data_IF_473217406147
#
_entry.id   IF_473217406147
#
_cell.length_a   1.000
_cell.length_b   1.000
_cell.length_c   1.000
_cell.angle_alpha   90.00
_cell.angle_beta   90.00
_cell.angle_gamma   90.00
#
_symmetry.space_group_name_H-M   'P 1'
#
loop_
_entity.id
_entity.type
_entity.pdbx_description
1 polymer ?
#
# COMPACT_ATOMS: atom_id res chain seq x y z
N UNK A 1 7.28 -15.97 16.88
CA UNK A 1 6.21 -14.69 16.51
C UNK A 1 7.41 -13.94 16.09
N UNK A 2 7.35 -13.55 14.81
CA UNK A 2 7.73 -12.59 14.47
C UNK A 2 6.66 -11.25 14.14
N UNK A 3 6.80 -10.21 14.77
CA UNK A 3 6.04 -8.69 13.76
C UNK A 3 6.76 -8.38 12.78
N UNK A 4 6.01 -7.74 11.26
CA UNK A 4 5.82 -7.78 10.49
C UNK A 4 8.01 -7.04 10.00
N UNK A 5 9.02 -7.86 9.50
CA UNK A 5 9.95 -6.90 9.72
C UNK A 5 10.44 -5.44 8.50
N UNK A 6 9.04 -4.77 8.42
CA UNK A 6 9.45 -3.92 7.60
C UNK A 6 8.18 -2.54 7.51
N UNK A 7 7.22 -2.58 8.86
CA UNK A 7 6.14 -1.84 9.58
C UNK A 7 7.34 -0.86 10.12
N UNK A 8 7.88 -0.09 9.83
CA UNK A 8 8.90 1.09 10.61
C UNK A 8 7.43 2.12 11.13
N UNK A 9 6.32 2.29 11.06
CA UNK A 9 5.69 2.80 11.75
C UNK A 9 4.53 2.58 12.23
N UNK A 10 4.39 3.03 13.57
CA UNK A 10 3.54 2.77 15.01
C UNK A 10 2.34 3.01 14.78
N UNK A 11 1.62 2.34 13.79
CA UNK A 11 0.55 2.89 13.48
C UNK A 11 -0.42 1.60 14.35
N UNK A 12 -0.26 1.34 15.26
CA UNK A 12 -0.21 -0.16 15.88
C UNK A 12 -2.12 0.11 16.36
N UNK A 13 -2.36 1.04 16.58
CA UNK A 13 -3.92 1.60 16.86
C UNK A 13 -4.35 1.72 15.35
N UNK A 14 -4.73 0.53 14.53
CA UNK A 14 -5.65 0.62 13.31
C UNK A 14 -6.91 1.58 13.08
N UNK A 15 -7.49 1.94 14.45
CA UNK A 15 -8.44 2.83 14.68
C UNK A 15 -8.08 4.35 13.94
N UNK A 16 -6.93 4.57 14.13
CA UNK A 16 -6.32 6.12 13.77
C UNK A 16 -6.12 5.46 12.30
N UNK A 17 -5.91 4.57 11.38
CA UNK A 17 -5.77 4.58 10.13
C UNK A 17 -6.74 4.81 9.46
N UNK A 18 -8.34 4.03 9.98
CA UNK A 18 -9.48 4.45 10.20
C UNK A 18 -10.21 6.32 9.87
N UNK A 19 -9.84 6.87 10.58
CA UNK A 19 -9.81 8.19 10.83
C UNK A 19 -9.18 8.99 9.41
N UNK A 20 -8.80 8.59 8.90
CA UNK A 20 -8.02 9.12 7.51
C UNK A 20 -9.13 9.03 6.12
N UNK A 21 -10.08 7.95 6.70
CA UNK A 21 -10.57 7.34 5.93
C UNK A 21 -12.01 8.37 5.77
N UNK A 22 -12.73 8.25 7.04
CA UNK A 22 -13.16 8.99 7.80
C UNK A 22 -13.32 10.43 7.38
N UNK A 23 -12.24 11.37 7.85
CA UNK A 23 -12.10 12.50 6.71
C UNK A 23 -12.14 12.63 5.26
N UNK A 24 -11.81 11.79 4.88
CA UNK A 24 -11.78 11.94 3.41
C UNK A 24 -13.29 11.68 3.22
N UNK A 25 -13.86 10.82 3.41
CA UNK A 25 -15.52 10.61 3.72
C UNK A 25 -16.24 11.56 3.68
N UNK A 26 -16.07 12.68 4.75
CA UNK A 26 -16.59 14.11 4.75
C UNK A 26 -16.84 14.72 3.60
N UNK A 27 -15.88 14.52 2.75
CA UNK A 27 -15.66 15.86 1.31
C UNK A 27 -16.87 15.36 0.16
N UNK A 28 -17.90 13.78 0.82
CA UNK A 28 -18.90 13.82 0.09
C UNK A 28 -18.76 14.00 -1.85
N UNK A 29 -17.73 13.34 -2.24
CA UNK A 29 -17.25 13.25 -3.30
C UNK A 29 -16.60 12.05 -3.98
N UNK A 30 -17.21 11.23 -5.08
CA UNK A 30 -17.18 9.42 -5.21
C UNK A 30 -15.85 9.33 -4.70
N UNK A 31 -15.72 8.32 -3.88
CA UNK A 31 -14.83 8.07 -3.19
C UNK A 31 -14.51 6.55 -3.74
N UNK A 32 -13.01 6.25 -4.01
CA UNK A 32 -12.69 4.74 -4.09
C UNK A 32 -11.29 4.27 -3.30
N UNK A 33 -12.12 3.36 -2.33
CA UNK A 33 -11.05 2.98 -1.43
C UNK A 33 -10.28 1.76 -2.04
N UNK A 34 -8.77 1.64 -2.16
CA UNK A 34 -8.25 0.63 -2.87
C UNK A 34 -7.03 -0.28 -1.42
N UNK A 35 -7.36 -1.36 -2.02
CA UNK A 35 -5.43 -2.15 -1.15
C UNK A 35 -4.49 -1.35 -0.94
N UNK A 36 -3.45 -2.07 -0.30
CA UNK A 36 -2.61 -1.91 -0.76
C UNK A 36 -1.05 -3.21 0.27
N UNK A 37 -0.06 -2.67 0.26
CA UNK A 37 0.79 -3.47 0.97
C UNK A 37 0.64 -4.25 2.51
N UNK A 38 0.61 -4.69 3.06
CA UNK A 38 0.43 -5.34 4.13
C UNK A 38 0.85 -6.48 4.55
N UNK A 39 1.99 -6.59 5.34
CA UNK A 39 2.98 -8.38 5.41
C UNK A 39 2.35 -8.68 6.41
N UNK A 40 1.48 -8.44 7.30
CA UNK A 40 0.46 -9.78 8.37
C UNK A 40 -0.89 -9.77 8.15
N UNK A 41 -1.13 -11.03 7.58
CA UNK A 41 -2.59 -11.41 6.92
C UNK A 41 -3.80 -11.08 7.78
N UNK A 42 -3.49 -11.32 9.18
CA UNK A 42 -4.75 -10.99 10.51
C UNK A 42 -4.52 -9.31 10.24
N UNK A 43 -3.50 -8.66 10.66
CA UNK A 43 -3.75 -6.99 10.66
C UNK A 43 -4.45 -6.40 9.68
N UNK A 44 -3.47 -6.80 8.65
CA UNK A 44 -4.67 -6.35 7.20
C UNK A 44 -5.96 -6.88 7.15
N UNK A 45 -6.26 -8.10 7.70
CA UNK A 45 -8.26 -8.35 7.89
C UNK A 45 -8.74 -7.77 8.55
N UNK A 46 -8.05 -7.51 9.98
CA UNK A 46 -8.63 -6.08 10.60
C UNK A 46 -8.95 -5.23 10.75
N UNK A 47 -7.89 -4.66 9.89
CA UNK A 47 -7.98 -3.03 8.92
C UNK A 47 -9.28 -2.93 8.23
N UNK A 48 -8.84 -3.89 6.96
CA UNK A 48 -10.08 -3.49 5.80
C UNK A 48 -11.26 -3.84 6.32
N UNK A 49 -11.36 -4.74 7.31
CA UNK A 49 -13.06 -4.80 8.26
C UNK A 49 -13.49 -3.74 8.52
N UNK A 50 -12.16 -3.04 9.30
CA UNK A 50 -12.80 -1.80 10.56
C UNK A 50 -12.87 -0.77 9.34
N UNK A 51 -12.30 -0.33 8.14
CA UNK A 51 -12.47 1.03 7.12
C UNK A 51 -14.11 0.46 6.73
N UNK A 52 -14.25 -0.37 6.10
CA UNK A 52 -15.63 -1.03 5.44
C UNK A 52 -16.43 -0.65 6.34
N UNK A 53 -16.16 -1.17 7.68
CA UNK A 53 -17.67 -0.74 8.59
C UNK A 53 -17.53 0.78 8.87
N UNK A 54 -16.52 1.75 8.82
CA UNK A 54 -16.61 3.32 8.40
C UNK A 54 -17.27 3.63 7.08
N UNK A 55 -16.89 3.29 6.39
CA UNK A 55 -17.67 3.26 4.75
C UNK A 55 -18.83 3.41 4.70
N UNK A 56 -19.14 1.79 4.97
CA UNK A 56 -21.06 1.81 5.44
C UNK A 56 -21.94 2.21 6.30
N UNK A 57 -21.27 3.02 7.10
CA UNK A 57 -21.53 3.54 8.91
C UNK A 57 -21.75 2.07 9.57
N UNK A 58 -21.35 1.28 9.61
CA UNK A 58 -21.88 -0.09 10.64
C UNK A 58 -20.85 -0.29 11.23
N UNK A 59 -21.63 -1.39 12.61
CA UNK A 59 -20.58 -1.39 13.42
C UNK A 59 -20.70 -2.89 13.15
N UNK A 60 -19.60 -3.76 13.25
CA UNK A 60 -18.91 -4.75 12.93
C UNK A 60 -19.06 -5.36 14.27
N UNK A 61 -19.74 -7.35 14.11
CA UNK A 61 -19.54 -8.03 15.42
C UNK A 61 -18.31 -8.06 15.43
N UNK A 62 -17.98 -8.41 17.02
CA UNK A 62 -16.59 -8.67 17.51
C UNK A 62 -16.10 -10.21 18.10
N UNK A 63 -16.95 -10.62 17.79
CA UNK A 63 -17.21 -11.86 18.72
C UNK A 63 -16.77 -13.14 16.80
N UNK A 64 -16.01 -14.04 17.34
CA UNK A 64 -16.07 -15.63 17.50
C UNK A 64 -14.95 -15.85 15.96
N UNK A 65 -14.39 -15.08 15.43
CA UNK A 65 -13.55 -14.99 14.37
C UNK A 65 -12.48 -15.79 15.08
N UNK A 66 -12.62 -17.31 14.57
CA UNK A 66 -11.52 -18.38 14.43
C UNK A 66 -10.23 -17.85 14.27
N UNK A 67 -9.43 -17.37 13.32
CA UNK A 67 -9.34 -16.94 12.48
C UNK A 67 -8.23 -15.90 13.24
N UNK A 68 -8.74 -15.12 14.34
CA UNK A 68 -8.09 -13.78 14.86
C UNK A 68 -7.32 -14.29 16.46
N UNK A 69 -7.08 -16.03 16.84
CA UNK A 69 -6.80 -15.93 17.74
C UNK A 69 -5.68 -16.25 17.96
N UNK A 70 -4.99 -15.86 19.58
CA UNK A 70 -6.19 -16.09 20.64
C UNK A 70 -6.99 -15.11 21.35
N UNK A 71 -6.93 -14.08 20.78
CA UNK A 71 -7.54 -12.76 21.01
C UNK A 71 -9.02 -12.82 20.44
N UNK A 72 -9.53 -13.30 19.65
CA UNK A 72 -10.19 -13.79 18.73
C UNK A 72 -11.23 -12.12 18.26
N UNK A 73 -10.71 -10.96 18.75
CA UNK A 73 -11.08 -9.91 18.17
C UNK A 73 -10.77 -8.58 17.20
N UNK A 74 -11.21 -8.00 16.53
CA UNK A 74 -11.37 -6.86 15.91
C UNK A 74 -10.25 -6.49 16.19
N UNK A 75 -10.40 -5.45 17.70
CA UNK A 75 -9.68 -4.47 18.51
C UNK A 75 -8.50 -5.29 19.23
N UNK A 76 -7.56 -4.75 18.44
CA UNK A 76 -6.10 -5.19 19.23
C UNK A 76 -5.75 -4.82 20.32
N UNK A 77 -5.30 -5.26 21.86
CA UNK A 77 -5.09 -5.31 22.88
C UNK A 77 -4.08 -3.72 23.20
N UNK A 78 -4.40 -2.85 23.61
CA UNK A 78 -3.44 -1.40 23.48
C UNK A 78 -1.99 -2.17 24.52
N UNK A 79 -1.31 -1.83 23.49
CA UNK A 79 0.21 -2.23 24.18
C UNK A 79 0.33 -4.41 23.62
N UNK A 80 0.53 -3.58 22.64
CA UNK A 80 1.43 -4.99 21.83
C UNK A 80 2.53 -5.23 22.20
N UNK A 81 3.64 -5.73 23.15
CA UNK A 81 4.89 -5.62 23.52
C UNK A 81 6.32 -5.33 22.47
N UNK A 82 5.22 -4.94 21.48
CA UNK A 82 6.31 -3.95 20.39
C UNK A 82 6.32 -2.51 20.25
N UNK A 83 4.94 -2.02 20.39
CA UNK A 83 4.55 -0.82 20.59
C UNK A 83 5.28 -0.03 21.72
N UNK A 84 5.17 -0.53 22.97
CA UNK A 84 6.25 -0.38 23.75
C UNK A 84 7.40 0.47 23.62
N UNK A 85 8.19 -0.60 23.10
CA UNK A 85 9.65 -0.71 22.73
C UNK A 85 9.84 0.43 21.45
N UNK A 86 9.38 0.59 20.79
CA UNK A 86 9.39 1.76 19.28
C UNK A 86 8.62 3.23 20.17
N UNK A 87 10.12 3.61 20.05
CA UNK A 87 9.55 5.35 20.24
C UNK A 87 9.36 6.04 19.54
N UNK A 88 8.34 7.39 19.75
CA UNK A 88 8.07 8.08 18.15
C UNK A 88 9.16 9.04 18.39
N UNK A 89 9.99 8.74 17.47
CA UNK A 89 10.61 9.89 17.27
C UNK A 89 10.98 11.15 16.21
N UNK A 90 9.43 11.52 16.06
CA UNK A 90 8.93 11.94 15.16
C UNK A 90 8.52 13.57 15.81
N UNK A 91 9.48 13.92 15.89
CA UNK A 91 9.32 15.78 16.80
C UNK A 91 8.25 16.67 16.21
N UNK A 92 7.58 17.23 17.26
CA UNK A 92 6.69 18.40 16.58
C UNK A 92 7.24 19.47 15.52
N UNK A 93 8.19 19.85 16.43
CA UNK A 93 9.08 20.67 15.31
C UNK A 93 9.16 20.27 13.80
N UNK A 94 10.15 18.63 13.96
CA UNK A 94 10.35 18.30 12.15
C UNK A 94 8.53 18.20 11.69
N UNK A 95 7.90 17.72 12.28
CA UNK A 95 6.21 17.79 11.45
C UNK A 95 5.70 19.43 10.90
N UNK A 96 6.44 20.25 11.79
CA UNK A 96 5.74 21.53 11.54
C UNK A 96 6.82 22.04 10.35
N UNK A 97 7.77 21.68 10.25
CA UNK A 97 8.76 22.08 9.33
C UNK A 97 8.26 21.49 7.92
N UNK A 98 7.82 20.04 8.01
CA UNK A 98 7.42 19.51 6.86
C UNK A 98 5.82 19.83 6.36
N UNK A 99 5.48 20.29 7.12
CA UNK A 99 3.72 20.72 7.10
C UNK A 99 3.87 22.29 6.14
N UNK A 100 4.81 23.26 6.71
CA UNK A 100 4.96 24.33 6.03
C UNK A 100 5.69 23.89 4.47
N UNK A 101 6.47 23.09 4.40
CA UNK A 101 7.30 22.72 3.13
C UNK A 101 6.26 22.08 1.68
N UNK A 102 5.32 21.34 2.48
CA UNK A 102 4.34 20.30 1.50
C UNK A 102 3.21 21.70 1.07
N UNK A 103 3.02 22.73 2.23
CA UNK A 103 2.20 23.29 1.59
C UNK A 103 2.63 24.90 0.97
N UNK A 104 3.79 25.04 0.91
CA UNK A 104 4.44 26.08 0.11
C UNK A 104 4.07 25.35 -1.26
N UNK A 105 4.76 24.01 -1.09
CA UNK A 105 4.09 23.06 -2.34
C UNK A 105 3.43 22.92 -3.21
N UNK A 106 2.64 22.95 -2.53
CA UNK A 106 1.02 23.04 -2.82
C UNK A 106 -0.03 24.15 -3.42
N UNK A 107 1.09 25.45 -2.88
CA UNK A 107 0.39 27.05 -3.87
C UNK A 107 1.07 26.81 -5.01
N UNK A 108 2.22 26.50 -5.59
CA UNK A 108 3.09 26.39 -6.29
C UNK A 108 2.01 25.48 -7.87
N UNK A 109 0.80 24.61 -7.17
CA UNK A 109 0.50 23.86 -8.04
C UNK A 109 -0.97 25.11 -8.92
N UNK A 110 -0.73 25.32 -9.74
CA UNK A 110 -1.93 25.85 -10.90
C UNK A 110 -3.02 24.90 -10.28
N UNK A 111 -4.10 25.71 -9.83
CA UNK A 111 -5.22 25.41 -9.79
C UNK A 111 -6.16 24.46 -11.06
N UNK A 112 -5.63 23.01 -11.60
CA UNK A 112 -6.05 22.25 -12.42
C UNK A 112 -7.59 22.38 -12.60
N UNK A 113 -8.25 23.22 -14.03
CA UNK A 113 -9.40 23.66 -14.33
C UNK A 113 -9.85 21.71 -14.19
N UNK A 114 -11.63 21.23 -13.32
CA UNK A 114 -11.77 20.21 -13.40
C UNK A 114 -11.68 19.54 -14.23
N UNK A 115 -10.65 18.30 -14.79
CA UNK A 115 -10.74 17.63 -16.36
C UNK A 115 -12.09 16.46 -16.13
N UNK A 116 -13.00 17.30 -16.51
CA UNK A 116 -14.07 16.19 -16.17
C UNK A 116 -13.48 15.01 -17.35
N UNK A 117 -13.83 13.93 -16.18
CA UNK A 117 -13.46 12.32 -17.12
C UNK A 117 -15.01 12.12 -17.47
N UNK A 118 -14.94 12.11 -18.93
CA UNK A 118 -15.80 12.15 -20.15
C UNK A 118 -15.59 10.41 -20.35
N UNK A 119 -16.16 9.72 -19.94
CA UNK A 119 -16.63 8.62 -20.12
C UNK A 119 -16.92 8.55 -21.41
N UNK A 120 -16.02 8.63 -22.91
CA UNK A 120 -16.56 8.02 -24.04
C UNK A 120 -16.53 6.80 -23.96
N UNK A 121 -17.73 6.29 -23.93
CA UNK A 121 -18.47 4.77 -24.01
C UNK A 121 -18.65 4.73 -25.63
N UNK A 122 -17.39 5.08 -25.73
CA UNK A 122 -17.45 4.28 -27.60
C UNK A 122 -17.57 2.91 -27.76
N UNK A 123 -18.90 2.80 -27.82
CA UNK A 123 -19.03 1.06 -28.40
C UNK A 123 -18.53 1.07 -29.61
N UNK A 124 -17.01 0.14 -29.87
CA UNK A 124 -16.46 -0.18 -31.17
C UNK A 124 -16.27 -1.67 -30.34
N UNK A 125 -16.91 -2.21 -32.09
CA UNK A 125 -16.69 -3.59 -31.99
C UNK A 125 -15.42 -4.30 -31.42
N UNK A 126 -15.77 -5.29 -30.82
CA UNK A 126 -14.89 -6.32 -30.49
C UNK A 126 -14.10 -6.75 -30.63
N UNK A 127 -14.29 -7.27 -32.22
CA UNK A 127 -13.12 -8.00 -33.11
C UNK A 127 -11.96 -6.57 -33.24
N UNK A 128 -11.65 -5.18 -33.70
CA UNK A 128 -11.43 -4.38 -33.78
C UNK A 128 -10.46 -4.28 -32.26
N UNK A 129 -10.85 -3.99 -31.69
CA UNK A 129 -10.28 -3.53 -30.33
C UNK A 129 -9.64 -4.91 -29.91
N UNK A 130 -9.62 -6.04 -30.17
CA UNK A 130 -8.63 -7.04 -29.97
C UNK A 130 -7.56 -7.30 -30.25
N UNK A 131 -7.72 -6.87 -31.88
CA UNK A 131 -6.20 -6.44 -32.74
C UNK A 131 -5.57 -5.38 -32.31
N UNK A 132 -6.37 -4.25 -32.11
CA UNK A 132 -5.35 -3.36 -31.59
C UNK A 132 -4.62 -3.64 -29.82
N UNK A 133 -5.37 -4.17 -29.62
CA UNK A 133 -4.91 -4.64 -28.12
C UNK A 133 -3.48 -6.11 -28.44
N UNK A 134 -3.80 -6.35 -29.32
CA UNK A 134 -3.00 -7.37 -29.79
C UNK A 134 -1.98 -6.97 -30.51
N UNK A 135 -1.46 -5.61 -31.51
CA UNK A 135 -0.99 -5.64 -31.67
C UNK A 135 0.02 -4.86 -30.87
N UNK A 136 -0.79 -3.90 -29.60
CA UNK A 136 0.24 -2.83 -29.10
C UNK A 136 0.51 -3.82 -27.69
N UNK A 137 0.00 -5.03 -27.35
CA UNK A 137 0.84 -6.17 -26.31
C UNK A 137 2.32 -6.43 -26.86
N UNK A 138 2.11 -6.90 -28.54
CA UNK A 138 3.11 -7.32 -29.48
C UNK A 138 3.92 -6.64 -29.33
N UNK A 139 4.16 -5.15 -29.38
CA UNK A 139 5.04 -4.17 -29.42
C UNK A 139 5.98 -3.77 -28.06
N UNK A 140 4.49 -3.56 -27.30
CA UNK A 140 5.29 -3.57 -25.90
C UNK A 140 5.99 -4.76 -25.54
N UNK A 141 5.77 -6.46 -25.77
CA UNK A 141 6.46 -7.33 -25.50
C UNK A 141 7.65 -7.53 -26.17
N UNK A 142 8.05 -7.23 -27.70
CA UNK A 142 9.06 -7.24 -28.33
C UNK A 142 10.17 -5.85 -27.57
N UNK A 143 9.32 -4.71 -27.14
CA UNK A 143 10.29 -4.01 -26.17
C UNK A 143 10.82 -4.65 -25.15
N UNK A 144 9.72 -4.94 -23.97
CA UNK A 144 9.89 -4.76 -22.78
C UNK A 144 10.83 -6.39 -22.80
N UNK A 145 10.60 -7.40 -23.11
CA UNK A 145 10.69 -8.71 -22.81
C UNK A 145 12.38 -8.72 -22.67
N UNK A 146 13.65 -7.87 -23.83
CA UNK A 146 14.88 -8.17 -23.54
C UNK A 146 15.23 -7.28 -22.38
N UNK A 147 14.37 -5.92 -22.71
CA UNK A 147 14.45 -5.47 -21.01
C UNK A 147 14.66 -6.58 -19.69
N UNK A 148 13.90 -6.86 -19.52
CA UNK A 148 13.16 -7.95 -18.61
C UNK A 148 14.27 -8.92 -18.82
N UNK A 149 14.95 -9.48 -19.43
CA UNK A 149 15.46 -10.89 -20.04
C UNK A 149 17.14 -10.42 -18.67
N UNK A 150 16.95 -8.63 -19.75
CA UNK A 150 18.91 -8.50 -19.14
C UNK A 150 18.40 -7.92 -17.71
N UNK A 151 17.35 -7.46 -17.11
CA UNK A 151 17.27 -7.44 -15.41
C UNK A 151 17.36 -8.53 -14.89
N UNK A 152 16.36 -9.80 -15.43
CA UNK A 152 16.83 -11.14 -14.58
C UNK A 152 18.22 -11.52 -14.52
N UNK A 153 19.04 -11.48 -15.99
CA UNK A 153 20.25 -12.02 -15.99
C UNK A 153 21.52 -10.99 -14.76
N UNK A 154 20.98 -9.63 -15.03
CA UNK A 154 21.81 -9.20 -13.85
C UNK A 154 21.13 -9.45 -12.44
N UNK A 155 20.49 -9.69 -11.75
CA UNK A 155 19.91 -10.10 -10.53
C UNK A 155 20.15 -11.24 -10.36
N UNK A 156 20.40 -12.25 -11.24
CA UNK A 156 20.85 -13.75 -11.26
C UNK A 156 22.18 -13.42 -10.74
N UNK A 157 23.31 -12.89 -11.58
CA UNK A 157 24.89 -12.71 -11.70
C UNK A 157 24.93 -11.80 -10.41
N UNK A 158 24.55 -10.47 -9.93
CA UNK A 158 24.71 -10.18 -8.22
C UNK A 158 24.01 -11.55 -7.42
N UNK A 159 23.36 -12.37 -7.53
CA UNK A 159 22.83 -13.05 -6.27
C UNK A 159 23.95 -14.36 -6.57
N UNK A 160 24.32 -14.87 -7.63
CA UNK A 160 25.48 -15.71 -7.56
C UNK A 160 27.19 -15.10 -7.55
N UNK A 161 27.40 -13.83 -7.94
CA UNK A 161 28.61 -12.81 -7.16
C UNK A 161 28.71 -12.78 -5.68
N UNK A 162 27.32 -12.71 -5.19
CA UNK A 162 27.15 -12.62 -3.97
C UNK A 162 27.43 -13.83 -3.08
N UNK A 163 27.14 -15.26 -3.93
CA UNK A 163 27.58 -16.30 -2.96
C UNK A 163 28.43 -16.94 -2.99
N UNK A 164 29.26 -16.47 -4.27
CA UNK A 164 30.78 -16.89 -4.48
C UNK A 164 31.35 -15.94 -3.46
N UNK A 165 31.39 -14.40 -3.32
CA UNK A 165 31.83 -13.76 -2.26
C UNK A 165 31.83 -14.41 -0.36
N UNK A 166 30.54 -14.93 -0.47
CA UNK A 166 30.34 -15.20 1.06
C UNK A 166 30.79 -17.04 0.96
N UNK A 167 31.22 -17.63 0.14
CA UNK A 167 31.98 -18.76 0.72
C UNK A 167 33.20 -18.29 0.30
N UNK A 168 33.75 -17.39 -0.51
CA UNK A 168 35.46 -16.94 -0.05
C UNK A 168 35.54 -16.40 1.34
N UNK A 169 34.96 -16.15 1.91
CA UNK A 169 34.87 -15.32 3.29
C UNK A 169 34.73 -16.39 4.26
N UNK A 170 34.10 -17.95 3.87
CA UNK A 170 34.17 -18.87 5.15
C UNK A 170 35.50 -20.22 4.93
N UNK A 171 35.92 -19.82 4.22
CA UNK A 171 37.76 -20.44 3.67
C UNK A 171 38.99 -19.73 4.01
N UNK A 172 38.50 -18.71 5.07
CA UNK A 172 40.11 -18.36 5.74
C UNK A 172 39.58 -18.51 6.83
#
# INVERSE_FOLDING_TARGET
>A
MRGSQSSHFLLSNRSRHSECVKFVKKFNLPLLVTGGGGYTKENVARCWAVETGVLLDAELPNDGIKYFAPDYTLKIPNGCMLDAFLENLNSKSYLSTIKVQVLESLRCIQHAPRVQMQRSRRELNDPENALIGAFAGAITGAITTPLDVMKTRLMVQDAILNKITMLDTHLI
#
